data_IF_537655234138
#
_entry.id   IF_537655234138
#
_cell.length_a   1.000
_cell.length_b   1.000
_cell.length_c   1.000
_cell.angle_alpha   90.00
_cell.angle_beta   90.00
_cell.angle_gamma   90.00
#
_symmetry.space_group_name_H-M   'P 1'
#
loop_
_entity.id
_entity.type
_entity.pdbx_description
1 polymer ?
#
# COMPACT_ATOMS: atom_id res chain seq x y z
N UNK A 1 14.11 12.37 11.85
CA UNK A 1 12.93 12.34 11.00
C UNK A 1 12.38 12.64 9.98
N UNK A 2 11.70 12.60 9.33
CA UNK A 2 11.52 13.72 8.30
C UNK A 2 9.90 13.61 7.95
N UNK A 3 8.90 14.54 8.24
CA UNK A 3 7.80 14.20 8.12
C UNK A 3 7.62 15.19 7.06
N UNK A 4 6.11 14.15 6.39
CA UNK A 4 5.51 14.62 5.54
C UNK A 4 4.36 14.81 5.20
N UNK A 5 3.69 15.72 4.90
CA UNK A 5 2.22 16.63 4.73
C UNK A 5 2.02 15.97 2.94
N UNK A 6 1.61 15.11 3.12
CA UNK A 6 0.95 14.63 1.51
C UNK A 6 0.68 15.24 0.57
N UNK A 7 -0.46 16.21 1.61
CA UNK A 7 -1.59 17.37 1.37
C UNK A 7 -0.78 18.48 0.52
N UNK A 8 0.29 18.56 1.01
CA UNK A 8 1.16 19.80 0.52
C UNK A 8 2.56 19.76 -0.22
N UNK A 9 3.27 18.44 -0.13
CA UNK A 9 4.83 18.19 -0.33
C UNK A 9 4.36 16.81 -1.40
N UNK A 10 5.23 16.96 -2.51
CA UNK A 10 5.67 15.77 -3.18
C UNK A 10 6.16 14.79 -2.53
N UNK A 11 5.86 13.00 -2.36
CA UNK A 11 6.84 12.59 -2.13
C UNK A 11 8.57 12.63 -2.21
N UNK A 12 8.40 12.94 -3.56
CA UNK A 12 9.94 13.10 -4.50
C UNK A 12 10.60 14.40 -3.53
N UNK A 13 9.95 15.45 -3.61
CA UNK A 13 10.63 16.49 -2.72
C UNK A 13 11.01 16.29 -1.34
N UNK A 14 10.52 15.46 -0.75
CA UNK A 14 10.47 15.40 0.77
C UNK A 14 11.18 13.98 0.77
N UNK A 15 12.17 13.28 -0.14
CA UNK A 15 12.75 12.15 -0.22
C UNK A 15 14.27 13.25 -0.44
N UNK A 16 13.93 14.25 -1.60
CA UNK A 16 15.58 14.90 -1.71
C UNK A 16 15.57 15.72 -0.79
N UNK A 17 14.94 16.55 -0.17
CA UNK A 17 15.54 16.87 1.26
C UNK A 17 15.74 16.12 2.39
N UNK A 18 15.55 14.60 2.17
CA UNK A 18 15.75 13.90 3.42
C UNK A 18 17.07 13.58 3.22
N UNK A 19 17.90 13.39 4.32
CA UNK A 19 19.38 12.13 4.36
C UNK A 19 19.25 10.79 3.86
N UNK A 20 18.05 10.68 3.03
CA UNK A 20 18.06 9.10 2.45
C UNK A 20 18.87 9.54 0.73
N UNK A 21 19.92 8.32 0.84
CA UNK A 21 20.61 8.15 -0.19
C UNK A 21 19.97 7.63 -1.46
N UNK A 22 20.00 8.37 -2.71
CA UNK A 22 18.85 7.72 -3.19
C UNK A 22 19.82 7.19 -4.60
N UNK A 23 20.93 7.02 -4.29
CA UNK A 23 21.96 6.21 -5.48
C UNK A 23 21.91 4.48 -4.71
N UNK A 24 21.62 4.24 -3.60
CA UNK A 24 21.60 3.29 -2.72
C UNK A 24 20.00 2.56 -2.93
N UNK A 25 20.14 1.19 -3.06
CA UNK A 25 18.71 -0.28 -3.17
C UNK A 25 17.80 0.43 -1.83
N UNK A 26 16.24 0.66 -2.04
CA UNK A 26 15.70 1.22 -1.47
C UNK A 26 14.42 0.17 -0.99
N UNK A 27 14.30 -0.14 0.08
CA UNK A 27 13.15 -0.36 0.53
C UNK A 27 11.77 0.08 1.26
N UNK A 28 10.70 0.37 0.37
CA UNK A 28 9.51 1.14 0.93
C UNK A 28 8.65 0.82 1.72
N UNK A 29 8.17 1.14 2.76
CA UNK A 29 7.66 -0.15 3.77
C UNK A 29 6.04 0.92 4.05
N UNK A 30 5.33 0.28 3.08
CA UNK A 30 3.79 1.30 2.69
C UNK A 30 3.09 0.28 2.96
N UNK A 31 2.77 0.37 4.42
CA UNK A 31 1.51 -0.50 5.15
C UNK A 31 0.51 0.82 6.07
N UNK A 32 -0.69 0.24 6.11
CA UNK A 32 -1.86 0.74 6.26
C UNK A 32 -2.05 2.57 6.38
N UNK A 33 -1.94 2.91 5.10
CA UNK A 33 -2.05 3.70 4.35
C UNK A 33 -2.74 4.02 3.48
N UNK A 34 -2.84 3.28 2.27
CA UNK A 34 -3.21 3.18 0.88
C UNK A 34 -4.58 3.25 0.79
N UNK A 35 -5.32 2.45 1.78
CA UNK A 35 -6.74 2.90 2.11
C UNK A 35 -7.66 3.97 2.26
N UNK A 36 -6.87 4.81 2.87
CA UNK A 36 -7.07 6.19 3.51
C UNK A 36 -6.83 7.46 2.44
N UNK A 37 -6.35 7.27 1.05
CA UNK A 37 -6.19 7.41 -0.19
C UNK A 37 -7.07 7.36 -1.27
N UNK A 38 -6.87 8.25 -2.16
CA UNK A 38 -7.86 8.38 -2.95
C UNK A 38 -7.15 7.47 -4.34
N UNK A 39 -7.43 7.33 -5.28
CA UNK A 39 -7.07 6.31 -6.54
C UNK A 39 -5.76 7.01 -6.91
N UNK A 40 -5.75 8.51 -7.46
CA UNK A 40 -5.19 9.57 -7.64
C UNK A 40 -4.08 9.83 -6.82
N UNK A 41 -3.95 9.48 -5.99
CA UNK A 41 -3.11 10.17 -4.94
C UNK A 41 -2.31 8.97 -4.39
N UNK A 42 -2.79 7.70 -4.35
CA UNK A 42 -2.26 6.96 -4.29
C UNK A 42 -1.08 6.72 -5.51
N UNK A 43 -1.67 6.60 -7.01
CA UNK A 43 -0.76 6.69 -8.01
C UNK A 43 0.32 7.79 -8.30
N UNK A 44 -0.19 9.03 -7.61
CA UNK A 44 0.60 10.45 -7.83
C UNK A 44 1.72 9.91 -6.79
N UNK A 45 1.62 9.47 -5.55
CA UNK A 45 2.60 9.02 -4.87
C UNK A 45 3.74 8.61 -4.94
N UNK A 46 3.15 7.39 -5.54
CA UNK A 46 4.40 5.72 -6.04
C UNK A 46 4.63 6.17 -6.99
N UNK A 47 4.20 7.12 -8.21
CA UNK A 47 4.91 7.83 -9.07
C UNK A 47 6.08 8.37 -8.61
N UNK A 48 6.38 9.04 -7.59
CA UNK A 48 6.93 10.14 -7.24
C UNK A 48 8.03 9.34 -6.12
N UNK A 49 8.11 7.83 -5.87
CA UNK A 49 9.31 7.36 -6.02
C UNK A 49 9.98 6.61 -6.80
N UNK A 50 11.28 6.99 -6.12
CA UNK A 50 12.55 6.15 -6.75
C UNK A 50 12.14 4.58 -7.29
N UNK A 51 12.91 4.37 -7.81
CA UNK A 51 13.39 2.59 -8.38
C UNK A 51 13.55 2.01 -6.96
N UNK A 52 12.64 1.39 -6.54
CA UNK A 52 12.86 0.54 -5.49
C UNK A 52 11.91 -0.80 -5.40
N UNK A 53 12.22 -1.47 -4.14
CA UNK A 53 11.56 -2.65 -3.59
C UNK A 53 10.41 -2.00 -2.83
N UNK A 54 9.44 -2.78 -2.57
CA UNK A 54 7.83 -1.71 -2.14
C UNK A 54 7.04 -2.76 -0.83
N UNK A 55 6.59 -2.89 0.04
CA UNK A 55 5.75 -3.57 0.45
C UNK A 55 4.54 -3.02 1.01
N UNK A 56 3.71 -3.21 0.07
CA UNK A 56 2.25 -2.21 0.22
C UNK A 56 0.92 -2.69 0.83
N UNK A 57 0.76 -3.00 1.85
CA UNK A 57 -0.85 -2.69 2.16
C UNK A 57 -1.79 -2.32 1.55
N UNK A 58 -3.11 -3.17 1.83
CA UNK A 58 -4.00 -2.55 1.02
C UNK A 58 -5.27 -3.48 1.69
N UNK A 59 -6.16 -2.74 1.79
CA UNK A 59 -7.84 -3.87 1.83
C UNK A 59 -8.34 -4.18 1.26
N UNK A 60 -9.69 -5.58 1.02
CA UNK A 60 -10.17 -5.92 0.10
C UNK A 60 -11.51 -5.10 0.00
N UNK A 61 -11.96 -5.33 -0.60
CA UNK A 61 -13.42 -4.99 -0.80
C UNK A 61 -14.41 -5.79 -0.03
N UNK A 62 -15.43 -5.52 0.34
CA UNK A 62 -16.88 -6.64 0.91
C UNK A 62 -16.91 -7.85 0.21
N UNK A 63 -17.18 -7.27 -1.35
CA UNK A 63 -17.74 -8.07 -2.19
C UNK A 63 -16.56 -9.39 -2.35
N UNK A 64 -15.08 -9.38 -1.75
CA UNK A 64 -14.34 -10.14 -1.95
C UNK A 64 -14.26 -11.35 -0.97
N UNK A 65 -14.12 -12.33 -1.56
CA UNK A 65 -14.54 -13.93 -1.14
C UNK A 65 -13.87 -14.25 0.26
N UNK A 66 -12.41 -13.46 -0.01
CA UNK A 66 -11.84 -13.60 1.96
C UNK A 66 -12.44 -12.67 2.57
N UNK A 67 -13.23 -11.58 2.40
CA UNK A 67 -13.87 -10.93 3.86
C UNK A 67 -14.71 -11.02 4.51
N UNK A 68 -14.56 -11.28 5.43
CA UNK A 68 -14.87 -11.52 6.85
C UNK A 68 -16.21 -10.40 7.40
N UNK A 69 -17.36 -10.99 8.03
CA UNK A 69 -18.14 -9.78 8.95
C UNK A 69 -17.33 -9.44 9.92
N UNK A 70 -16.51 -9.67 10.61
CA UNK A 70 -15.84 -9.07 12.07
C UNK A 70 -15.19 -7.65 11.17
N UNK A 71 -14.76 -8.27 10.07
CA UNK A 71 -13.64 -7.01 9.42
C UNK A 71 -14.90 -5.91 9.29
N UNK A 72 -16.32 -5.95 8.71
CA UNK A 72 -17.10 -4.84 8.57
C UNK A 72 -17.59 -4.20 9.68
N UNK A 73 -17.60 -4.93 11.19
CA UNK A 73 -17.86 -4.33 12.19
C UNK A 73 -16.57 -3.39 12.60
N UNK A 74 -15.59 -3.61 12.52
CA UNK A 74 -14.11 -2.97 12.60
C UNK A 74 -14.47 -1.55 11.64
N UNK A 75 -14.65 -1.91 10.76
CA UNK A 75 -14.64 -0.48 9.48
C UNK A 75 -15.64 0.00 10.03
N UNK A 76 -16.71 0.06 10.86
CA UNK A 76 -17.93 0.88 11.05
C UNK A 76 -17.44 1.46 12.22
N UNK A 77 -16.68 0.77 12.91
CA UNK A 77 -15.69 1.29 13.89
C UNK A 77 -15.29 2.72 13.53
N UNK A 78 -13.98 2.22 12.54
CA UNK A 78 -13.36 3.35 11.98
C UNK A 78 -14.39 4.62 11.42
N UNK A 79 -15.19 4.77 10.89
CA UNK A 79 -16.10 5.13 10.20
C UNK A 79 -16.74 6.10 10.89
N UNK A 80 -17.30 5.85 12.12
CA UNK A 80 -17.95 6.78 13.28
C UNK A 80 -16.99 7.36 13.85
N UNK A 81 -15.62 7.00 14.22
CA UNK A 81 -14.30 8.19 14.71
C UNK A 81 -14.07 9.14 13.56
N UNK A 82 -14.19 9.19 12.45
CA UNK A 82 -13.45 9.78 11.79
C UNK A 82 -13.11 9.18 10.51
N UNK A 83 -12.24 7.90 10.48
CA UNK A 83 -11.60 7.32 9.56
C UNK A 83 -11.85 6.71 9.14
N UNK A 84 -12.93 6.74 8.03
CA UNK A 84 -13.50 5.78 6.97
C UNK A 84 -12.22 5.75 5.80
N UNK A 85 -12.10 4.08 5.43
CA UNK A 85 -11.46 3.40 4.30
C UNK A 85 -12.10 4.28 2.87
N UNK A 86 -11.88 4.58 2.19
CA UNK A 86 -11.87 4.85 1.09
C UNK A 86 -11.29 4.07 -0.01
N UNK A 87 -10.57 3.31 -0.62
CA UNK A 87 -10.11 3.07 -1.02
C UNK A 87 -9.72 1.49 -0.92
N UNK A 88 -10.85 0.54 -1.07
CA UNK A 88 -10.68 -0.93 -1.64
C UNK A 88 -11.08 -1.47 -2.53
N UNK A 89 -9.85 -2.31 -2.60
CA UNK A 89 -9.21 -2.84 -4.17
C UNK A 89 -9.24 -4.26 -3.43
N UNK A 90 -9.67 -5.42 -4.82
CA UNK A 90 -9.09 -6.91 -5.61
C UNK A 90 -7.45 -6.50 -6.15
N UNK A 91 -6.80 -7.89 -5.22
CA UNK A 91 -5.81 -8.00 -5.83
C UNK A 91 -5.39 -7.77 -7.29
N UNK A 92 -6.33 -7.80 -8.08
CA UNK A 92 -6.40 -7.51 -9.22
C UNK A 92 -6.49 -6.01 -9.14
N UNK A 93 -7.31 -5.27 -9.15
CA UNK A 93 -7.28 -3.83 -9.25
C UNK A 93 -6.05 -2.85 -8.52
N UNK A 94 -5.73 -3.41 -7.41
CA UNK A 94 -4.10 -3.01 -6.65
C UNK A 94 -3.14 -3.80 -7.58
N UNK A 95 -3.05 -4.74 -8.13
CA UNK A 95 -1.46 -4.92 -9.67
C UNK A 95 -1.85 -4.04 -10.68
N UNK A 96 -3.33 -3.61 -11.19
CA UNK A 96 -3.40 -2.71 -12.20
C UNK A 96 -2.81 -1.47 -11.71
N UNK A 97 -3.39 -0.59 -10.70
CA UNK A 97 -2.93 0.33 -9.78
C UNK A 97 -1.46 0.53 -9.72
N UNK A 98 -1.02 -0.50 -9.32
CA UNK A 98 1.09 -0.54 -9.24
C UNK A 98 1.42 -0.34 -10.55
N UNK A 99 0.74 -1.30 -11.10
CA UNK A 99 1.27 -0.78 -12.63
C UNK A 99 0.89 0.49 -13.54
N UNK A 100 -0.03 1.28 -13.55
CA UNK A 100 -0.18 2.67 -13.40
C UNK A 100 0.67 3.62 -12.79
N UNK A 101 1.33 2.92 -11.85
CA UNK A 101 2.32 4.18 -11.01
C UNK A 101 3.95 3.39 -11.00
N UNK A 102 4.11 2.43 -12.43
CA UNK A 102 5.37 1.91 -12.57
C UNK A 102 5.69 0.42 -11.99
N UNK A 103 4.92 0.19 -10.72
CA UNK A 103 5.32 -1.10 -10.05
C UNK A 103 4.82 -2.40 -10.74
N UNK A 104 5.93 -3.39 -10.57
CA UNK A 104 5.43 -5.00 -11.07
C UNK A 104 5.40 -5.27 -9.96
N UNK A 105 4.35 -6.25 -9.79
CA UNK A 105 4.14 -7.21 -8.25
C UNK A 105 4.58 -8.47 -8.57
N UNK A 106 5.31 -8.79 -7.48
CA UNK A 106 6.30 -9.91 -7.16
C UNK A 106 5.60 -10.95 -6.63
N UNK A 107 4.92 -10.45 -5.02
CA UNK A 107 4.19 -11.56 -4.92
C UNK A 107 3.29 -10.70 -4.22
N UNK A 108 2.10 -11.62 -3.97
CA UNK A 108 0.82 -11.14 -2.95
C UNK A 108 0.27 -11.67 -1.98
N UNK A 109 0.26 -11.42 -0.45
CA UNK A 109 -0.05 -12.67 1.00
C UNK A 109 -1.01 -12.22 1.26
N UNK A 110 -1.86 -13.05 1.37
CA UNK A 110 -3.25 -12.77 2.07
C UNK A 110 -3.36 -12.87 3.38
N UNK A 111 -4.15 -12.67 4.14
CA UNK A 111 -4.01 -13.19 5.66
C UNK A 111 -3.91 -14.72 6.00
N UNK A 112 -4.11 -15.72 5.09
CA UNK A 112 -4.47 -17.16 5.27
C UNK A 112 -2.49 -17.57 4.90
N UNK A 113 -2.57 -16.89 3.87
CA UNK A 113 -0.76 -17.37 3.52
C UNK A 113 0.38 -16.75 4.25
N UNK A 114 0.20 -15.78 4.79
CA UNK A 114 0.56 -15.16 6.27
C UNK A 114 0.62 -16.19 7.67
N UNK A 115 -0.63 -16.64 7.81
CA UNK A 115 -1.08 -17.50 9.29
C UNK A 115 -0.31 -18.76 8.59
N UNK A 116 -0.05 -19.22 7.08
CA UNK A 116 0.43 -20.51 7.16
C UNK A 116 1.95 -20.68 7.18
N UNK A 117 2.66 -19.35 6.88
CA UNK A 117 3.86 -19.58 6.70
C UNK A 117 4.41 -18.66 7.65
N UNK A 118 3.70 -18.17 8.83
CA UNK A 118 4.42 -18.16 10.43
C UNK A 118 4.04 -18.59 11.46
N UNK A 119 2.60 -19.67 11.17
CA UNK A 119 2.14 -20.25 12.36
C UNK A 119 1.35 -19.50 13.00
N UNK A 120 0.89 -18.02 12.72
CA UNK A 120 0.32 -17.10 12.92
C UNK A 120 -1.42 -17.05 12.71
N UNK A 121 -2.44 -16.58 13.87
CA UNK A 121 -3.54 -17.06 13.55
C UNK A 121 -4.07 -15.54 13.24
N UNK A 122 -4.52 -14.84 11.97
CA UNK A 122 -4.70 -13.55 11.67
C UNK A 122 -6.29 -13.44 11.20
N UNK A 123 -7.18 -12.57 11.39
CA UNK A 123 -8.34 -12.12 11.04
C UNK A 123 -8.16 -10.58 10.47
N UNK A 124 -7.98 -10.25 9.00
CA UNK A 124 -7.57 -8.86 9.09
C UNK A 124 -8.21 -8.77 7.62
N UNK A 125 -8.64 -7.62 7.01
CA UNK A 125 -8.71 -7.54 5.70
C UNK A 125 -8.01 -6.71 4.77
N UNK A 126 -6.58 -6.59 5.33
CA UNK A 126 -5.45 -6.40 4.84
C UNK A 126 -4.73 -7.46 4.31
N UNK A 127 -4.24 -7.38 2.53
CA UNK A 127 -3.15 -8.33 1.98
C UNK A 127 -1.97 -7.31 2.06
N UNK A 128 -0.81 -7.88 1.43
CA UNK A 128 0.42 -7.11 1.08
C UNK A 128 1.07 -7.74 -0.24
N UNK A 129 1.23 -6.79 -0.65
CA UNK A 129 1.67 -6.82 -2.27
C UNK A 129 3.71 -6.28 -2.10
N UNK A 130 4.58 -7.22 -2.40
CA UNK A 130 5.72 -6.99 -2.27
C UNK A 130 5.43 -6.50 -4.08
N UNK A 131 5.94 -5.38 -4.32
CA UNK A 131 6.16 -5.08 -5.86
C UNK A 131 7.48 -4.67 -6.01
N UNK A 132 7.79 -3.87 -7.25
CA UNK A 132 9.32 -3.53 -7.33
C UNK A 132 9.18 -2.41 -8.39
N UNK A 133 9.46 -1.07 -8.30
CA UNK A 133 9.68 -0.01 -9.13
C UNK A 133 10.89 -0.50 -9.81
N UNK A 134 11.15 -0.44 -10.83
CA UNK A 134 12.65 -0.82 -12.04
C UNK A 134 12.99 0.54 -12.29
N UNK A 135 14.47 0.85 -12.59
CA UNK A 135 15.18 1.65 -12.88
C UNK A 135 14.59 1.71 -14.47
N UNK A 136 14.24 2.92 -14.66
CA UNK A 136 13.75 3.24 -16.39
C UNK A 136 15.33 3.09 -16.78
N UNK A 137 15.87 2.23 -17.45
CA UNK A 137 17.16 2.08 -18.12
C UNK A 137 16.99 3.15 -19.06
N UNK A 138 18.16 3.75 -19.67
CA UNK A 138 18.25 4.76 -20.86
C UNK A 138 18.65 3.54 -21.35
#
# INVERSE_FOLDING_TARGET
>A
MTEVNFEEQSVTDALQASPVDLARPIFVNWLGVLQYLTTDAIIETLKGLPPCLAAIGYCLPESDAEWRSEVAAFLRTLAAIGEPFITLTTPHETAELLAAAGFRVLEDLGPGDVAARFGLSCVSPERIALAEKASTGR
#
